data_IF_530944315667
#
_entry.id   IF_530944315667
#
_cell.length_a   1.000
_cell.length_b   1.000
_cell.length_c   1.000
_cell.angle_alpha   90.00
_cell.angle_beta   90.00
_cell.angle_gamma   90.00
#
_symmetry.space_group_name_H-M   'P 1'
#
loop_
_entity.id
_entity.type
_entity.pdbx_description
1 polymer ?
#
# COMPACT_ATOMS: atom_id res chain seq x y z
N UNK A 1 11.14 8.93 0.02
CA UNK A 1 10.08 8.17 -0.15
C UNK A 1 10.20 7.64 0.89
N UNK A 2 8.37 7.55 1.22
CA UNK A 2 7.34 7.29 2.58
C UNK A 2 6.57 6.56 1.93
N UNK A 3 6.06 4.81 2.52
CA UNK A 3 5.18 4.30 2.28
C UNK A 3 4.86 3.52 3.52
N UNK A 4 3.27 3.43 3.26
CA UNK A 4 2.42 2.44 4.53
C UNK A 4 1.63 3.26 5.48
N UNK A 5 1.46 3.26 6.67
CA UNK A 5 0.65 3.66 7.39
C UNK A 5 0.55 5.31 7.29
N UNK A 6 -0.76 5.90 7.87
CA UNK A 6 -0.95 7.68 8.07
C UNK A 6 0.35 8.01 8.91
N UNK A 7 1.37 7.17 9.53
CA UNK A 7 2.69 7.74 9.96
C UNK A 7 3.35 8.16 9.33
N UNK A 8 3.41 7.32 7.91
CA UNK A 8 4.15 7.43 6.86
C UNK A 8 3.89 8.96 6.38
N UNK A 9 2.39 9.08 6.22
CA UNK A 9 1.86 10.71 4.94
C UNK A 9 2.58 11.53 6.32
N UNK A 10 2.25 11.84 7.83
CA UNK A 10 2.54 12.34 8.84
C UNK A 10 3.88 13.31 8.19
N UNK A 11 4.80 11.63 8.54
CA UNK A 11 6.82 12.33 8.91
C UNK A 11 7.00 12.93 7.39
N UNK A 12 6.37 12.48 6.82
CA UNK A 12 6.23 13.10 4.96
C UNK A 12 6.01 14.58 4.89
N UNK A 13 5.06 14.64 5.27
CA UNK A 13 4.34 16.12 5.29
C UNK A 13 5.32 17.24 5.99
N UNK A 14 5.90 16.58 7.19
CA UNK A 14 6.85 17.30 8.16
C UNK A 14 8.02 17.46 6.98
N UNK A 15 8.34 16.14 6.88
CA UNK A 15 10.11 16.39 5.72
C UNK A 15 9.48 17.41 5.06
N UNK A 16 8.70 17.44 3.88
CA UNK A 16 7.99 18.68 2.93
C UNK A 16 8.17 20.11 3.35
N UNK A 17 7.40 20.19 4.67
CA UNK A 17 7.43 21.52 5.51
C UNK A 17 9.00 22.28 5.29
N UNK A 18 10.27 20.97 6.02
CA UNK A 18 11.41 21.24 5.94
C UNK A 18 12.21 21.16 4.86
N UNK A 19 11.11 21.57 3.21
CA UNK A 19 11.71 22.17 2.31
C UNK A 19 12.98 20.69 1.46
N UNK A 20 12.61 19.62 2.19
CA UNK A 20 13.35 18.26 1.74
C UNK A 20 12.13 17.65 0.71
N UNK A 21 12.84 17.11 -0.60
CA UNK A 21 12.47 16.80 -1.27
C UNK A 21 11.59 15.08 -0.91
N UNK A 22 10.39 15.12 -0.74
CA UNK A 22 9.83 13.73 -0.11
C UNK A 22 8.48 13.70 -1.53
N UNK A 23 8.36 12.05 -1.24
CA UNK A 23 7.17 11.64 -2.29
C UNK A 23 6.44 10.29 -0.97
N UNK A 24 5.16 10.34 -1.22
CA UNK A 24 4.66 9.14 -0.41
C UNK A 24 3.42 8.97 -0.79
N UNK A 25 2.93 7.48 0.10
CA UNK A 25 2.04 6.63 -0.28
C UNK A 25 1.24 6.92 -2.25
N UNK A 26 1.98 6.27 -3.41
CA UNK A 26 1.55 6.30 -4.38
C UNK A 26 0.23 5.15 -4.44
N UNK A 27 0.18 4.44 -4.01
CA UNK A 27 -0.64 3.33 -3.40
C UNK A 27 -2.11 4.03 -2.62
N UNK A 28 -1.66 4.92 -1.56
CA UNK A 28 -2.25 5.53 -0.46
C UNK A 28 -1.74 4.97 0.71
N UNK A 29 -2.75 5.41 1.81
CA UNK A 29 -2.14 4.45 2.77
C UNK A 29 -2.96 3.22 3.31
N UNK A 30 -1.06 1.91 3.54
CA UNK A 30 -1.42 0.85 3.23
C UNK A 30 -0.98 0.47 4.67
N UNK A 31 -1.79 -0.23 5.45
CA UNK A 31 -1.02 -0.85 6.78
C UNK A 31 -0.38 -2.51 6.84
N UNK A 32 -0.43 -3.14 6.13
CA UNK A 32 -0.32 -4.72 5.89
C UNK A 32 0.67 -4.87 5.08
N UNK A 33 1.93 -5.52 5.63
CA UNK A 33 3.25 -5.86 5.01
C UNK A 33 3.02 -6.50 3.99
N UNK A 34 2.13 -7.41 3.73
CA UNK A 34 2.04 -7.81 2.28
C UNK A 34 1.33 -7.03 0.64
N UNK A 35 0.35 -6.27 1.61
CA UNK A 35 -0.38 -4.95 0.39
C UNK A 35 1.14 -4.39 0.25
N UNK A 36 1.73 -3.65 1.10
CA UNK A 36 2.70 -3.22 0.44
C UNK A 36 3.95 -3.43 -0.13
N UNK A 37 4.41 -5.27 -0.10
CA UNK A 37 5.36 -5.67 -0.82
C UNK A 37 4.44 -5.71 -2.19
N UNK A 38 3.53 -5.78 -2.65
CA UNK A 38 2.79 -5.84 -3.89
C UNK A 38 2.88 -4.79 -4.92
N UNK A 39 2.16 -3.46 -3.56
CA UNK A 39 2.57 -2.47 -4.09
C UNK A 39 4.18 -1.98 -4.38
N UNK A 40 5.02 -2.04 -3.79
CA UNK A 40 6.61 -2.45 -4.67
C UNK A 40 6.78 -2.82 -5.57
N UNK A 41 6.32 -4.57 -5.76
CA UNK A 41 6.26 -5.35 -7.37
C UNK A 41 5.94 -4.23 -8.14
N UNK A 42 4.46 -3.78 -8.23
CA UNK A 42 4.22 -2.57 -9.13
C UNK A 42 4.77 -1.71 -9.28
N UNK A 43 5.60 -1.28 -8.36
CA UNK A 43 6.05 0.04 -8.60
C UNK A 43 7.56 0.02 -9.22
N UNK A 44 7.95 -1.43 -9.10
CA UNK A 44 9.25 -1.68 -9.84
C UNK A 44 9.28 -1.64 -10.85
N UNK A 45 7.96 -2.81 -11.96
CA UNK A 45 7.83 -2.86 -13.11
C UNK A 45 6.95 -1.99 -13.04
N UNK A 46 6.51 -1.04 -13.40
CA UNK A 46 5.56 -0.50 -13.52
C UNK A 46 4.01 -0.93 -14.10
N UNK A 47 3.25 -1.85 -13.62
CA UNK A 47 1.85 -2.55 -14.48
C UNK A 47 0.87 -1.68 -14.54
N UNK A 48 0.28 -0.75 -15.45
CA UNK A 48 -0.86 -0.14 -15.42
C UNK A 48 -2.38 -0.52 -15.30
N UNK A 49 -2.75 -0.20 -14.18
CA UNK A 49 -4.52 -0.94 -14.11
C UNK A 49 -5.01 -0.47 -15.33
N UNK A 50 -6.50 -1.40 -15.50
CA UNK A 50 -7.12 -1.47 -16.86
C UNK A 50 -8.67 -1.14 -15.97
N UNK A 51 -9.63 -0.80 -17.15
CA UNK A 51 -11.23 -0.60 -16.34
C UNK A 51 -11.35 -2.27 -15.87
N UNK A 52 -10.73 -3.12 -15.92
CA UNK A 52 -11.12 -4.64 -15.28
C UNK A 52 -10.96 -4.78 -14.09
N UNK A 53 -10.06 -4.08 -13.52
CA UNK A 53 -8.38 -3.85 -12.24
C UNK A 53 -9.75 -2.85 -11.36
N UNK A 54 -10.73 -2.29 -11.70
CA UNK A 54 -11.68 -1.28 -10.80
C UNK A 54 -12.80 -2.21 -10.40
N UNK A 55 -13.25 -1.96 -9.30
CA UNK A 55 -14.98 -2.20 -8.98
C UNK A 55 -15.42 -0.61 -8.45
N UNK A 56 -17.04 -1.37 -8.89
CA UNK A 56 -18.09 0.05 -8.04
C UNK A 56 -17.85 -0.73 -6.22
N UNK A 57 -17.50 0.48 -5.71
CA UNK A 57 -17.66 0.85 -3.98
C UNK A 57 -18.52 0.66 -3.29
N UNK A 58 -19.30 0.60 -2.29
CA UNK A 58 -20.60 1.07 -1.42
C UNK A 58 -21.20 2.29 -1.50
N UNK A 59 -20.10 3.24 -2.10
CA UNK A 59 -20.77 4.69 -2.16
C UNK A 59 -20.95 4.95 -3.84
N UNK A 60 -20.74 3.92 -4.80
CA UNK A 60 -21.14 4.16 -5.98
C UNK A 60 -19.91 5.10 -6.67
N UNK A 61 -18.56 4.49 -6.19
CA UNK A 61 -17.57 5.27 -7.05
C UNK A 61 -16.70 3.91 -7.33
N UNK A 62 -16.00 4.92 -8.65
CA UNK A 62 -15.13 3.37 -8.74
C UNK A 62 -13.80 3.52 -7.98
N UNK A 63 -13.06 2.04 -7.49
CA UNK A 63 -12.15 2.06 -6.67
C UNK A 63 -11.29 0.61 -7.25
N UNK A 64 -10.15 0.58 -6.62
CA UNK A 64 -9.48 -0.73 -6.50
C UNK A 64 -8.91 -1.22 -5.19
N UNK A 65 -8.66 -2.43 -5.25
CA UNK A 65 -8.49 -3.13 -4.12
C UNK A 65 -7.22 -2.87 -3.43
N UNK A 66 -6.32 -2.97 -4.62
CA UNK A 66 -5.01 -2.51 -4.40
C UNK A 66 -4.46 -0.96 -3.80
N UNK A 67 -6.11 0.22 -3.56
CA UNK A 67 -5.22 1.35 -3.49
C UNK A 67 -6.47 1.99 -2.55
N UNK A 68 -5.88 2.94 -1.68
CA UNK A 68 -6.62 3.40 -0.56
C UNK A 68 -7.91 4.08 -1.21
N UNK A 69 -8.65 4.44 -0.49
CA UNK A 69 -10.13 5.02 -0.83
C UNK A 69 -10.23 6.34 -1.70
N UNK A 70 -8.62 7.47 -0.91
CA UNK A 70 -8.64 8.47 -1.84
C UNK A 70 -8.55 8.58 -3.21
N UNK A 71 -8.67 7.27 -4.07
CA UNK A 71 -8.39 7.33 -5.39
C UNK A 71 -9.67 6.71 -5.90
N UNK A 72 -10.69 6.62 -4.97
CA UNK A 72 -12.07 6.37 -5.44
C UNK A 72 -12.84 7.54 -6.07
N UNK A 73 -13.38 7.63 -7.30
CA UNK A 73 -14.07 8.63 -7.92
C UNK A 73 -15.29 8.11 -8.45
N UNK A 74 -16.32 9.10 -9.35
CA UNK A 74 -17.41 8.92 -9.53
C UNK A 74 -17.43 8.41 -11.01
N UNK A 75 -16.77 8.82 -11.86
CA UNK A 75 -16.42 8.68 -12.86
C UNK A 75 -14.66 7.31 -12.76
N UNK A 76 -15.04 6.43 -13.85
CA UNK A 76 -14.13 5.40 -13.95
C UNK A 76 -12.85 5.76 -14.47
N UNK A 77 -13.10 6.93 -15.84
CA UNK A 77 -11.35 7.25 -16.40
C UNK A 77 -10.63 8.03 -15.28
N UNK A 78 -11.52 8.62 -14.67
CA UNK A 78 -10.98 9.77 -13.92
C UNK A 78 -9.63 8.78 -12.50
N UNK A 79 -10.59 8.07 -12.41
CA UNK A 79 -9.96 6.75 -10.81
C UNK A 79 -8.78 6.10 -11.52
N UNK A 80 -8.78 5.75 -12.77
CA UNK A 80 -8.09 4.78 -13.25
C UNK A 80 -6.56 5.92 -13.62
N UNK A 81 -6.98 7.41 -14.49
CA UNK A 81 -5.73 8.03 -14.97
C UNK A 81 -5.13 8.80 -13.20
N UNK A 82 -5.89 8.84 -12.05
CA UNK A 82 -5.14 8.92 -11.33
C UNK A 82 -4.58 7.76 -10.33
N UNK A 83 -4.57 6.49 -10.31
CA UNK A 83 -4.17 5.43 -10.13
C UNK A 83 -3.07 5.39 -10.92
N UNK A 84 -3.12 5.30 -12.41
CA UNK A 84 -2.14 5.08 -13.31
C UNK A 84 -0.79 6.41 -12.87
N UNK A 85 -1.31 7.58 -13.09
CA UNK A 85 -0.39 8.75 -12.75
C UNK A 85 0.48 8.40 -11.30
N UNK A 86 -0.34 7.95 -10.58
CA UNK A 86 0.55 7.82 -9.03
C UNK A 86 1.28 6.50 -8.91
N UNK A 87 1.01 5.41 -10.49
CA UNK A 87 2.37 4.09 -9.89
C UNK A 87 3.69 4.89 -10.66
N UNK A 88 2.96 5.68 -12.01
CA UNK A 88 4.38 6.13 -12.93
C UNK A 88 5.34 7.18 -12.12
N UNK A 89 4.52 7.88 -11.13
CA UNK A 89 4.94 8.73 -10.55
C UNK A 89 6.13 8.42 -8.91
N UNK A 90 5.44 7.47 -8.27
CA UNK A 90 5.74 6.24 -7.07
C UNK A 90 6.92 5.51 -7.92
N UNK A 91 7.01 4.84 -9.11
CA UNK A 91 8.24 4.49 -9.61
C UNK A 91 9.63 5.15 -10.15
N UNK A 92 9.72 6.41 -10.35
CA UNK A 92 10.34 7.48 -10.96
C UNK A 92 11.11 7.81 -9.38
N UNK A 93 9.94 8.18 -8.91
CA UNK A 93 10.13 8.53 -7.21
C UNK A 93 11.25 7.28 -6.40
N UNK A 94 11.26 6.56 -6.32
CA UNK A 94 11.80 5.23 -5.51
C UNK A 94 13.07 5.34 -6.41
N UNK A 95 13.30 5.08 -8.18
CA UNK A 95 14.44 4.92 -8.45
C UNK A 95 15.40 5.95 -8.38
N UNK A 96 14.90 7.22 -8.20
CA UNK A 96 15.82 8.79 -7.52
C UNK A 96 15.53 8.89 -6.25
N UNK A 97 15.37 8.21 -5.67
CA UNK A 97 15.48 8.41 -4.31
C UNK A 97 16.68 7.96 -3.31
N UNK A 98 17.56 8.53 -2.42
CA UNK A 98 18.01 8.20 -1.54
C UNK A 98 17.80 7.00 -0.65
N UNK A 99 16.54 7.57 -0.46
CA UNK A 99 15.87 6.54 0.78
C UNK A 99 14.52 6.31 0.47
N UNK A 100 14.25 4.99 1.31
CA UNK A 100 13.11 4.39 1.36
C UNK A 100 12.64 3.98 2.77
N UNK A 101 11.27 5.00 3.27
CA UNK A 101 11.19 4.59 4.48
C UNK A 101 9.84 4.01 5.06
N UNK A 102 9.89 2.76 5.38
CA UNK A 102 8.10 2.01 5.73
C UNK A 102 8.06 2.14 6.99
N UNK A 103 6.29 2.06 6.84
CA UNK A 103 5.73 2.07 8.25
C UNK A 103 5.12 0.72 8.44
N UNK A 104 5.00 -0.29 8.86
CA UNK A 104 4.25 -1.26 9.03
C UNK A 104 3.25 -1.03 9.99
N UNK A 105 1.68 -1.39 10.13
CA UNK A 105 0.89 -0.83 11.05
C UNK A 105 0.00 -2.01 11.65
N UNK A 106 0.04 -3.17 10.65
CA UNK A 106 -1.01 -4.54 10.98
C UNK A 106 -0.54 -5.83 10.49
N UNK A 107 -0.46 -6.69 10.67
CA UNK A 107 -0.37 -8.18 10.95
C UNK A 107 -2.24 -8.76 10.22
N UNK A 108 -3.07 -8.08 10.89
CA UNK A 108 -4.04 -8.57 9.98
C UNK A 108 -4.07 -8.40 9.00
N UNK A 109 -4.99 -9.40 8.03
CA UNK A 109 -5.20 -9.20 6.35
C UNK A 109 -6.66 -9.08 6.37
N UNK A 110 -7.00 -8.74 5.60
CA UNK A 110 -8.20 -8.69 4.56
C UNK A 110 -7.77 -9.73 3.34
N UNK A 111 -8.67 -10.75 2.80
CA UNK A 111 -8.24 -11.42 1.85
C UNK A 111 -9.32 -11.63 1.68
N UNK A 112 -9.45 -11.35 -0.18
CA UNK A 112 -10.48 -11.21 -0.83
C UNK A 112 -11.36 -12.90 -1.11
N UNK A 113 -11.67 -13.23 -0.72
CA UNK A 113 -12.34 -14.43 -1.26
C UNK A 113 -12.63 -14.85 -2.43
N UNK A 114 -12.76 -14.37 -3.61
CA UNK A 114 -13.20 -14.87 -5.08
C UNK A 114 -11.40 -15.06 -5.54
N UNK A 115 -10.24 -13.93 -5.49
CA UNK A 115 -9.19 -13.62 -6.25
C UNK A 115 -7.80 -14.06 -4.77
N UNK A 116 -8.05 -14.56 -3.74
CA UNK A 116 -7.22 -15.17 -2.63
C UNK A 116 -6.37 -13.69 -2.58
N UNK A 117 -6.17 -12.83 -2.89
CA UNK A 117 -5.35 -11.35 -2.60
C UNK A 117 -5.60 -10.65 -1.49
N UNK A 118 -4.64 -10.60 -0.82
CA UNK A 118 -4.69 -9.60 0.42
C UNK A 118 -4.87 -8.11 -0.17
N UNK A 119 -5.78 -7.27 0.36
CA UNK A 119 -6.49 -6.02 -0.55
C UNK A 119 -5.54 -4.59 0.74
N UNK A 120 -5.44 -3.84 -0.07
CA UNK A 120 -4.63 -2.45 0.68
C UNK A 120 -5.87 -1.69 1.49
N UNK A 121 -7.39 -2.00 0.68
CA UNK A 121 -8.33 -1.43 1.58
C UNK A 121 -9.59 -1.89 1.08
N UNK A 122 -10.64 -2.45 2.05
CA UNK A 122 -11.99 -2.68 2.06
C UNK A 122 -12.43 -1.72 1.58
N UNK A 123 -12.62 -0.75 1.34
CA UNK A 123 -13.89 0.23 0.70
C UNK A 123 -15.04 -0.09 1.10
N UNK A 124 -14.88 -0.26 2.87
CA UNK A 124 -16.17 -0.54 3.23
C UNK A 124 -17.04 -1.62 2.76
N UNK A 125 -16.55 -2.32 2.02
CA UNK A 125 -17.67 -3.62 1.44
C UNK A 125 -17.89 -4.91 2.44
N UNK A 126 -19.18 -4.82 2.22
CA UNK A 126 -19.45 -6.66 3.15
C UNK A 126 -18.55 -7.17 3.72
N UNK A 127 -18.75 -7.53 5.11
CA UNK A 127 -17.56 -8.29 5.26
C UNK A 127 -17.37 -9.52 4.97
N UNK A 128 -18.68 -10.05 4.50
CA UNK A 128 -18.83 -11.67 4.03
C UNK A 128 -17.67 -11.39 2.32
N UNK A 129 -17.19 -10.28 2.18
CA UNK A 129 -16.50 -10.65 0.68
C UNK A 129 -15.23 -11.21 0.91
N UNK A 130 -15.01 -11.09 2.39
CA UNK A 130 -13.06 -10.57 2.64
C UNK A 130 -13.26 -12.14 3.98
N UNK A 131 -11.60 -12.88 3.77
CA UNK A 131 -11.42 -13.28 5.00
C UNK A 131 -10.82 -12.62 5.60
N UNK A 132 -10.77 -12.33 6.88
CA UNK A 132 -10.09 -11.86 7.64
C UNK A 132 -9.19 -12.82 8.47
N UNK A 133 -7.58 -12.55 8.75
CA UNK A 133 -7.18 -13.54 9.34
C UNK A 133 -5.58 -12.84 9.90
N UNK A 134 -4.70 -13.54 10.79
CA UNK A 134 -4.05 -13.05 11.00
C UNK A 134 -2.78 -13.73 9.70
N UNK A 135 -1.94 -12.88 9.35
CA UNK A 135 -0.66 -13.51 8.48
C UNK A 135 0.05 -14.14 9.08
N UNK A 136 0.53 -14.82 8.69
CA UNK A 136 1.69 -15.79 9.30
C UNK A 136 3.41 -14.83 9.08
N UNK A 137 4.02 -14.65 10.24
CA UNK A 137 5.04 -13.20 9.96
C UNK A 137 6.09 -14.03 8.93
N UNK A 138 6.45 -15.28 8.88
CA UNK A 138 7.78 -15.76 7.69
C UNK A 138 7.13 -15.70 6.28
N UNK A 139 5.77 -15.57 6.48
CA UNK A 139 4.68 -14.78 4.65
C UNK A 139 5.35 -13.56 4.49
N UNK A 140 4.69 -12.30 5.30
CA UNK A 140 5.29 -11.19 5.70
C UNK A 140 6.12 -10.71 5.10
N UNK A 141 7.56 -11.36 6.19
CA UNK A 141 8.66 -11.22 5.85
C UNK A 141 9.47 -11.66 4.54
N UNK A 142 9.14 -12.77 3.98
CA UNK A 142 9.50 -13.20 2.75
C UNK A 142 8.92 -12.69 1.33
N UNK A 143 7.76 -12.03 1.48
CA UNK A 143 7.08 -10.80 0.52
C UNK A 143 8.16 -9.66 0.44
N UNK A 144 8.01 -8.63 1.60
CA UNK A 144 8.87 -8.00 1.56
C UNK A 144 10.43 -7.88 1.29
N UNK A 145 10.78 -9.25 2.14
CA UNK A 145 12.17 -9.16 1.72
C UNK A 145 12.52 -9.09 0.21
N UNK A 146 11.85 -10.00 -0.62
CA UNK A 146 11.74 -10.05 -1.93
C UNK A 146 11.82 -8.75 -2.88
N UNK A 147 10.75 -7.50 -2.27
CA UNK A 147 10.20 -6.83 -3.36
C UNK A 147 11.21 -6.36 -2.70
N UNK A 148 12.00 -5.73 -1.85
CA UNK A 148 13.11 -4.74 -1.28
C UNK A 148 14.81 -5.22 -1.77
N UNK A 149 15.15 -7.20 -1.71
CA UNK A 149 16.29 -7.09 -2.27
C UNK A 149 15.61 -6.48 -3.77
N UNK A 150 14.66 -7.00 -4.45
CA UNK A 150 14.21 -6.38 -5.94
C UNK A 150 14.49 -4.91 -6.38
N UNK A 151 14.12 -3.89 -5.34
CA UNK A 151 14.66 -2.56 -5.32
C UNK A 151 15.75 -2.12 -5.13
N UNK A 152 16.56 -2.78 -4.37
CA UNK A 152 18.22 -2.57 -3.96
C UNK A 152 18.89 -3.24 -4.97
N UNK A 153 18.93 -4.07 -5.83
CA UNK A 153 19.26 -4.40 -7.22
C UNK A 153 18.85 -2.91 -8.12
N UNK A 154 17.65 -2.64 -8.22
CA UNK A 154 17.62 -2.00 -9.30
C UNK A 154 17.93 -0.15 -8.88
N UNK A 155 18.03 0.08 -8.10
CA UNK A 155 18.49 1.22 -7.25
C UNK A 155 19.73 1.28 -5.91
N UNK A 156 20.98 1.05 -6.38
CA UNK A 156 22.13 0.25 -5.40
C UNK A 156 22.41 0.77 -4.09
N UNK A 157 21.85 2.56 -4.25
CA UNK A 157 22.08 3.12 -3.40
C UNK A 157 20.91 3.33 -2.59
N UNK A 158 19.89 2.84 -2.79
CA UNK A 158 18.85 3.30 -1.91
C UNK A 158 19.13 2.40 -0.36
N UNK A 159 19.17 3.84 0.61
CA UNK A 159 18.55 3.16 2.22
C UNK A 159 17.36 3.13 2.27
N UNK A 160 17.20 1.58 3.00
CA UNK A 160 15.83 1.24 3.60
C UNK A 160 15.47 1.35 5.02
N UNK A 161 14.28 1.88 5.64
CA UNK A 161 14.34 2.12 7.18
C UNK A 161 12.75 1.74 7.09
N UNK A 162 12.78 0.22 7.57
CA UNK A 162 11.71 -0.21 8.35
C UNK A 162 11.23 0.17 9.64
N UNK A 163 10.04 0.48 10.04
CA UNK A 163 9.29 0.79 11.35
C UNK A 163 8.05 0.19 10.97
N UNK A 164 7.94 -0.12 12.55
CA UNK A 164 6.58 -0.97 13.13
C UNK A 164 5.74 0.40 13.86
N UNK A 165 4.61 0.25 13.58
CA UNK A 165 3.88 0.84 14.39
C UNK A 165 3.49 0.14 15.56
N UNK A 166 3.59 1.17 16.86
CA UNK A 166 3.47 0.02 18.32
C UNK A 166 1.86 0.53 18.65
N UNK A 167 0.95 1.24 17.95
CA UNK A 167 -0.21 1.24 18.24
C UNK A 167 -1.21 -0.06 18.09
N UNK A 168 -1.77 -0.74 19.37
CA UNK A 168 -2.56 -1.67 19.19
C UNK A 168 -3.89 -1.30 18.47
N UNK A 169 -4.60 -2.11 16.93
CA UNK A 169 -5.81 -1.88 16.90
C UNK A 169 -7.03 -2.39 17.71
N UNK A 170 -7.65 -1.79 18.42
CA UNK A 170 -8.28 -1.94 19.27
C UNK A 170 -9.49 -2.99 19.04
N UNK A 171 -9.41 -2.80 17.49
CA UNK A 171 -10.83 -3.21 16.93
C UNK A 171 -10.79 -4.95 16.82
N UNK A 172 -9.75 -5.42 17.41
CA UNK A 172 -9.09 -6.78 17.21
C UNK A 172 -8.70 -8.13 18.68
N UNK A 173 -9.47 -7.13 19.45
CA UNK A 173 -9.42 -7.70 20.98
C UNK A 173 -10.13 -8.95 21.65
N UNK A 174 -10.76 -9.75 20.26
CA UNK A 174 -11.20 -11.11 20.48
C UNK A 174 -10.64 -12.22 20.00
N UNK A 175 -9.18 -11.90 20.06
CA UNK A 175 -8.39 -13.37 19.48
C UNK A 175 -7.33 -13.20 21.61
N UNK A 176 -8.44 -13.24 22.40
CA UNK A 176 -7.98 -14.15 23.54
C UNK A 176 -7.19 -15.24 23.25
N UNK A 177 -5.49 -15.97 22.98
CA UNK A 177 -5.40 -16.83 23.74
C UNK A 177 -5.31 -17.42 25.21
#
# INVERSE_FOLDING_TARGET
VFLGSCFAQNISAITAQNKLPSYTNPFGILYHPIAIANALQVLLKPTLFTPADLFVNTNEQWASWAHHGCFSHSDQQICLQQINKAITQGHQAINQASALIITLGTAFAWQHKQTNQIVGNCHKAPHETFNTQLSNIDEMVAALQTSLQNWLQANPSLKIVLTVSPVRHWRHKRCRC
#
